data_IF_822749406770
#
_entry.id   IF_822749406770
#
_cell.length_a   1.000
_cell.length_b   1.000
_cell.length_c   1.000
_cell.angle_alpha   90.00
_cell.angle_beta   90.00
_cell.angle_gamma   90.00
#
_symmetry.space_group_name_H-M   'P 1'
#
loop_
_entity.id
_entity.type
_entity.pdbx_description
1 polymer ?
#
# COMPACT_ATOMS: atom_id res chain seq x y z
N UNK A 1 13.26 -11.10 -12.12
CA UNK A 1 12.44 -11.26 -10.96
C UNK A 1 11.37 -12.58 -12.16
N UNK A 2 10.65 -13.57 -11.67
CA UNK A 2 9.34 -14.46 -12.50
C UNK A 2 8.31 -13.92 -12.89
N UNK A 3 7.94 -13.51 -14.13
CA UNK A 3 7.23 -12.97 -14.52
C UNK A 3 5.61 -13.67 -13.91
N UNK A 4 5.47 -15.31 -13.43
CA UNK A 4 4.39 -15.42 -13.22
C UNK A 4 4.07 -14.86 -11.80
N UNK A 5 4.91 -14.22 -10.75
CA UNK A 5 4.59 -13.09 -9.51
C UNK A 5 3.58 -12.31 -10.42
N UNK A 6 3.40 -11.85 -11.10
CA UNK A 6 2.55 -10.50 -11.44
C UNK A 6 1.21 -11.31 -11.45
N UNK A 7 0.95 -12.22 -11.86
CA UNK A 7 -0.28 -13.18 -12.00
C UNK A 7 -0.81 -13.55 -10.70
N UNK A 8 0.07 -14.43 -9.71
CA UNK A 8 -0.39 -14.92 -8.61
C UNK A 8 -0.59 -14.03 -7.40
N UNK A 9 0.35 -12.71 -7.59
CA UNK A 9 -0.70 -11.88 -6.68
C UNK A 9 -2.01 -11.31 -6.84
N UNK A 10 -2.68 -11.51 -7.88
CA UNK A 10 -4.07 -11.45 -7.87
C UNK A 10 -4.43 -11.78 -6.89
N UNK A 11 -4.56 -13.77 -6.61
CA UNK A 11 -4.71 -14.54 -6.09
C UNK A 11 -4.89 -14.02 -4.54
N UNK A 12 -3.50 -13.33 -3.95
CA UNK A 12 -3.03 -12.88 -2.45
C UNK A 12 -3.83 -12.03 -2.35
N UNK A 13 -4.01 -10.70 -3.03
CA UNK A 13 -4.96 -9.63 -2.53
C UNK A 13 -6.19 -9.95 -2.62
N UNK A 14 -6.80 -10.87 -3.32
CA UNK A 14 -8.72 -11.28 -3.88
C UNK A 14 -8.59 -12.07 -2.63
N UNK A 15 -7.66 -12.93 -2.00
CA UNK A 15 -8.13 -13.75 -0.46
C UNK A 15 -7.88 -12.70 0.77
N UNK A 16 -6.90 -12.18 0.46
CA UNK A 16 -6.70 -11.06 1.85
C UNK A 16 -7.74 -10.35 1.85
N UNK A 17 -8.99 -10.03 0.59
CA UNK A 17 -9.36 -9.08 0.45
C UNK A 17 -11.34 -9.78 0.69
N UNK A 18 -11.28 -11.18 0.44
CA UNK A 18 -12.61 -11.69 1.32
C UNK A 18 -12.43 -11.68 2.64
N UNK A 19 -11.33 -12.59 3.01
CA UNK A 19 -11.15 -12.97 4.54
C UNK A 19 -11.79 -11.62 5.09
N UNK A 20 -10.97 -10.12 5.26
CA UNK A 20 -11.13 -9.11 5.62
C UNK A 20 -12.82 -8.70 5.52
N UNK A 21 -12.91 -8.90 4.24
CA UNK A 21 -15.02 -8.61 3.94
C UNK A 21 -15.88 -8.81 4.35
N UNK A 22 -16.26 -9.94 5.03
CA UNK A 22 -16.24 -11.34 5.82
C UNK A 22 -16.65 -10.17 7.23
N UNK A 23 -15.43 -9.25 7.70
CA UNK A 23 -16.29 -8.75 9.16
C UNK A 23 -16.48 -7.08 8.39
N UNK A 24 -16.82 -6.72 7.24
CA UNK A 24 -17.62 -5.65 7.23
C UNK A 24 -18.44 -5.03 7.97
N UNK A 25 -18.80 -3.99 8.59
CA UNK A 25 -20.00 -3.76 9.04
C UNK A 25 -20.01 -4.32 10.74
N UNK A 26 -18.79 -4.78 11.20
CA UNK A 26 -18.98 -5.88 12.55
C UNK A 26 -18.56 -4.76 14.00
N UNK A 27 -18.58 -3.78 13.00
CA UNK A 27 -17.31 -2.85 14.18
C UNK A 27 -16.08 -3.32 14.88
N UNK A 28 -15.43 -4.52 14.40
CA UNK A 28 -14.44 -5.61 14.92
C UNK A 28 -12.73 -5.11 14.19
N UNK A 29 -12.84 -4.07 14.14
CA UNK A 29 -11.14 -3.71 13.10
C UNK A 29 -10.10 -4.69 12.97
N UNK A 30 -10.02 -4.96 14.16
CA UNK A 30 -8.61 -5.39 14.69
C UNK A 30 -8.60 -7.30 14.24
N UNK A 31 -9.71 -7.70 13.90
CA UNK A 31 -10.25 -9.41 13.62
C UNK A 31 -9.89 -9.32 12.26
N UNK A 32 -10.16 -8.10 11.55
CA UNK A 32 -10.75 -8.06 10.11
C UNK A 32 -9.45 -7.82 9.30
N UNK A 33 -8.53 -7.13 10.18
CA UNK A 33 -7.44 -7.05 9.67
C UNK A 33 -6.35 -8.33 10.20
N UNK A 34 -6.67 -8.93 11.12
CA UNK A 34 -5.53 -10.25 11.41
C UNK A 34 -6.31 -11.74 10.50
N UNK A 35 -7.71 -11.63 9.98
CA UNK A 35 -7.50 -12.56 8.71
C UNK A 35 -7.35 -12.14 7.89
N UNK A 36 -7.32 -11.10 7.08
CA UNK A 36 -6.49 -10.35 5.97
C UNK A 36 -4.81 -10.39 5.81
N UNK A 37 -4.13 -10.37 6.92
CA UNK A 37 -2.54 -10.64 7.31
C UNK A 37 -2.68 -12.02 7.08
N UNK A 38 -3.63 -13.15 7.82
CA UNK A 38 -3.59 -14.86 7.66
C UNK A 38 -3.65 -14.77 6.16
N UNK A 39 -4.48 -14.54 5.89
CA UNK A 39 -4.79 -15.15 4.14
C UNK A 39 -4.06 -14.58 3.28
N UNK A 40 -3.34 -13.31 3.43
CA UNK A 40 -2.57 -12.81 2.61
C UNK A 40 -1.07 -13.55 2.44
N UNK A 41 -0.44 -13.67 4.18
CA UNK A 41 0.44 -14.66 4.24
C UNK A 41 0.40 -15.81 3.83
N UNK A 42 -0.75 -16.83 4.01
CA UNK A 42 -0.94 -18.08 3.37
C UNK A 42 -0.41 -18.65 1.88
N UNK A 43 -1.41 -17.38 1.68
CA UNK A 43 -1.06 -17.46 0.15
C UNK A 43 0.25 -17.14 -0.62
N UNK A 44 0.59 -16.18 -0.36
CA UNK A 44 1.73 -15.76 -0.15
C UNK A 44 2.84 -17.21 -0.15
N UNK A 45 2.78 -18.16 1.09
CA UNK A 45 3.85 -19.57 1.26
C UNK A 45 3.42 -20.35 0.51
N UNK A 46 2.22 -20.27 -1.01
CA UNK A 46 2.04 -21.06 -1.80
C UNK A 46 2.61 -20.70 -3.00
N UNK A 47 3.60 -19.10 -3.06
CA UNK A 47 4.19 -18.19 -4.54
C UNK A 47 5.69 -19.52 -4.82
N UNK A 48 5.92 -19.59 -5.72
CA UNK A 48 7.85 -20.00 -5.49
C UNK A 48 8.63 -18.42 -5.83
N UNK A 49 8.61 -18.35 -4.59
CA UNK A 49 9.51 -17.24 -4.39
C UNK A 49 9.72 -16.70 -3.56
N UNK A 50 11.17 -16.12 -3.15
CA UNK A 50 12.48 -15.72 -2.49
C UNK A 50 11.97 -14.80 -1.62
N UNK A 51 10.40 -14.09 -1.08
CA UNK A 51 10.34 -12.98 -0.35
C UNK A 51 11.13 -12.66 0.79
N UNK A 52 10.92 -11.33 1.17
CA UNK A 52 11.67 -10.96 2.02
C UNK A 52 10.35 -9.39 2.61
N UNK A 53 9.70 -9.70 3.88
CA UNK A 53 9.11 -8.60 4.22
C UNK A 53 9.74 -7.49 4.33
N UNK A 54 9.36 -5.78 3.71
CA UNK A 54 10.16 -4.57 4.40
C UNK A 54 9.58 -3.80 4.52
N UNK A 55 7.95 -3.44 4.64
CA UNK A 55 7.34 -2.94 5.19
C UNK A 55 5.60 -3.91 5.59
N UNK A 56 5.37 -3.97 7.09
CA UNK A 56 4.42 -4.48 6.76
C UNK A 56 3.94 -4.84 8.53
N UNK A 57 3.39 -5.63 9.27
CA UNK A 57 2.66 -4.90 10.46
C UNK A 57 3.37 -4.36 11.32
N UNK A 58 4.59 -4.53 11.76
CA UNK A 58 5.31 -3.76 12.51
C UNK A 58 6.98 -4.58 12.45
N UNK A 59 7.52 -4.12 13.79
CA UNK A 59 8.73 -5.32 14.01
C UNK A 59 7.89 -6.76 14.60
N UNK A 60 8.96 -7.63 14.11
CA UNK A 60 8.96 -9.11 14.88
C UNK A 60 8.40 -9.12 16.36
N UNK A 61 9.07 -7.95 17.02
CA UNK A 61 8.09 -8.67 18.78
C UNK A 61 6.92 -7.67 19.06
N UNK A 62 6.14 -7.16 17.70
CA UNK A 62 5.22 -5.99 17.62
C UNK A 62 3.91 -6.94 17.17
N UNK A 63 4.97 -7.65 16.65
CA UNK A 63 3.21 -8.17 14.84
C UNK A 63 4.06 -9.42 14.37
N UNK A 64 3.14 -10.91 15.66
CA UNK A 64 3.32 -11.98 14.91
C UNK A 64 3.19 -12.74 13.48
N UNK A 65 2.94 -12.00 12.35
CA UNK A 65 2.90 -12.18 11.04
C UNK A 65 3.06 -11.17 10.51
N UNK A 66 3.27 -10.80 9.25
CA UNK A 66 3.98 -10.36 8.39
C UNK A 66 4.89 -9.12 8.45
N UNK A 67 5.80 -9.44 10.01
CA UNK A 67 6.89 -8.40 10.30
C UNK A 67 7.73 -8.42 10.04
N UNK A 68 8.28 -7.20 9.69
CA UNK A 68 9.62 -6.58 8.72
C UNK A 68 10.76 -7.63 9.10
N UNK A 69 11.39 -7.97 7.81
CA UNK A 69 12.48 -9.29 7.94
C UNK A 69 11.18 -10.84 7.88
N UNK A 70 10.31 -10.30 7.98
CA UNK A 70 10.05 -12.01 7.68
C UNK A 70 9.99 -13.00 6.16
N UNK A 71 10.43 -14.10 5.99
CA UNK A 71 10.54 -14.56 4.78
C UNK A 71 9.38 -15.11 4.49
N UNK A 72 8.70 -14.90 3.24
CA UNK A 72 7.21 -15.57 2.75
C UNK A 72 7.99 -16.31 1.46
N UNK A 73 7.15 -16.97 1.03
CA UNK A 73 7.10 -17.83 -0.51
C UNK A 73 7.30 -19.17 -0.07
N UNK A 74 8.03 -20.16 -1.35
CA UNK A 74 8.22 -21.63 -1.12
C UNK A 74 10.15 -21.95 -0.92
N UNK A 75 10.48 -20.67 -1.58
CA UNK A 75 11.94 -20.69 -2.41
C UNK A 75 12.81 -19.76 -1.01
N UNK A 76 11.86 -19.92 0.06
CA UNK A 76 12.83 -19.52 1.38
C UNK A 76 13.26 -20.37 2.14
N UNK A 77 12.66 -21.81 1.56
CA UNK A 77 13.33 -22.39 2.93
C UNK A 77 14.64 -23.05 2.47
N UNK A 78 15.06 -24.33 3.13
CA UNK A 78 16.71 -24.07 2.89
C UNK A 78 16.74 -25.21 1.94
N UNK A 79 16.07 -26.07 1.51
CA UNK A 79 16.09 -26.73 0.33
C UNK A 79 15.07 -26.03 -0.88
N UNK A 80 15.27 -24.71 -0.87
CA UNK A 80 14.85 -24.35 -1.85
C UNK A 80 15.82 -24.21 -3.17
N UNK A 81 16.69 -25.00 -3.13
CA UNK A 81 17.56 -25.45 -4.46
C UNK A 81 17.16 -26.61 -5.99
N UNK A 82 16.01 -27.19 -4.70
CA UNK A 82 15.67 -28.54 -5.26
C UNK A 82 14.06 -28.30 -6.01
N UNK A 83 13.36 -27.44 -5.32
CA UNK A 83 12.54 -27.43 -5.74
C UNK A 83 11.83 -25.63 -6.69
N UNK A 84 12.53 -25.31 -6.79
CA UNK A 84 12.26 -23.87 -7.60
C UNK A 84 13.51 -23.82 -8.41
N UNK A 85 13.74 -23.05 -9.52
CA UNK A 85 14.27 -22.66 -10.75
C UNK A 85 14.89 -21.33 -10.09
N UNK A 86 15.89 -20.78 -10.82
CA UNK A 86 17.14 -19.75 -10.83
C UNK A 86 16.08 -18.58 -10.45
N UNK A 87 15.38 -17.96 -11.85
CA UNK A 87 14.40 -17.53 -11.68
C UNK A 87 13.39 -16.87 -10.61
N UNK A 88 13.04 -18.07 -9.83
CA UNK A 88 12.49 -17.87 -8.45
C UNK A 88 13.02 -18.23 -7.22
N UNK A 89 14.27 -18.19 -7.43
CA UNK A 89 15.63 -18.27 -6.30
C UNK A 89 15.90 -16.40 -6.23
N UNK A 90 15.49 -15.78 -7.03
CA UNK A 90 15.75 -13.85 -7.20
C UNK A 90 15.21 -13.37 -5.97
N UNK A 91 15.97 -13.03 -4.61
CA UNK A 91 15.51 -12.09 -3.37
C UNK A 91 14.28 -11.19 -4.09
N UNK A 92 13.31 -10.81 -3.73
CA UNK A 92 12.85 -9.87 -3.49
C UNK A 92 12.42 -9.30 -2.37
N UNK A 93 11.81 -7.97 -2.20
CA UNK A 93 11.05 -7.06 -0.91
C UNK A 93 9.65 -7.07 -1.31
N UNK A 94 9.09 -7.35 -0.13
CA UNK A 94 7.81 -7.00 -0.37
C UNK A 94 7.09 -5.82 0.64
N UNK A 95 6.45 -5.14 0.15
CA UNK A 95 5.43 -4.13 1.35
C UNK A 95 4.06 -5.05 1.26
N UNK A 96 3.48 -4.68 2.57
CA UNK A 96 2.03 -5.21 2.34
C UNK A 96 1.59 -4.54 3.38
N UNK A 97 0.08 -3.82 3.05
CA UNK A 97 -0.84 -3.67 3.90
C UNK A 97 -2.80 -4.42 3.59
N UNK A 98 -2.06 -5.60 4.53
CA UNK A 98 -3.68 -6.75 4.28
C UNK A 98 -4.71 -5.99 4.25
N UNK A 99 -4.95 -4.98 4.97
CA UNK A 99 -6.53 -4.78 5.61
C UNK A 99 -6.20 -3.20 5.46
N UNK A 100 -5.71 -1.96 4.64
CA UNK A 100 -5.72 -0.77 4.74
C UNK A 100 -7.42 -0.29 4.43
N UNK A 101 -6.96 0.29 6.09
CA UNK A 101 -8.30 1.13 6.67
C UNK A 101 -9.01 0.16 7.19
N UNK A 102 -8.49 -0.22 7.97
CA UNK A 102 -9.35 -1.23 9.12
C UNK A 102 -10.47 -0.34 9.44
N UNK A 103 -10.85 0.11 10.09
CA UNK A 103 -11.56 1.02 10.70
C UNK A 103 -12.75 0.69 9.89
N UNK A 104 -12.37 1.75 8.27
CA UNK A 104 -13.68 1.30 6.98
C UNK A 104 -14.11 0.48 6.80
N UNK A 105 -13.42 -1.28 7.09
CA UNK A 105 -13.92 -2.41 7.61
C UNK A 105 -15.33 -2.47 8.43
N UNK A 106 -14.54 -2.38 9.77
CA UNK A 106 -15.37 -2.29 10.77
C UNK A 106 -16.43 -1.74 10.55
N UNK A 107 -16.91 -0.50 9.74
CA UNK A 107 -18.07 0.31 10.06
C UNK A 107 -18.67 0.50 8.67
N UNK A 108 -18.20 -0.54 7.81
CA UNK A 108 -18.95 -0.92 6.38
C UNK A 108 -18.48 0.62 5.72
N UNK A 109 -17.51 1.23 5.54
CA UNK A 109 -17.37 2.14 4.67
C UNK A 109 -16.36 2.11 3.81
N UNK A 110 -17.05 2.74 2.77
CA UNK A 110 -15.86 2.78 1.30
C UNK A 110 -13.99 3.15 1.62
N UNK A 111 -13.61 2.89 0.35
CA UNK A 111 -12.12 2.83 1.01
C UNK A 111 -11.25 2.10 1.04
N UNK A 112 -11.64 0.84 2.12
CA UNK A 112 -10.94 -0.17 2.08
C UNK A 112 -10.41 -0.98 0.72
N UNK A 113 -9.18 -2.01 1.10
CA UNK A 113 -8.61 -2.50 0.04
C UNK A 113 -7.55 -3.31 0.96
N UNK A 114 -7.33 -4.46 0.68
CA UNK A 114 -5.88 -5.39 0.43
C UNK A 114 -4.95 -4.81 -0.29
N UNK A 115 -3.63 -4.52 -0.47
CA UNK A 115 -3.01 -4.15 -1.07
C UNK A 115 -1.54 -4.68 -1.13
N UNK A 116 -0.75 -5.23 -1.74
CA UNK A 116 1.11 -5.16 -1.73
C UNK A 116 1.89 -4.38 -3.17
N UNK A 117 3.10 -4.55 -2.51
CA UNK A 117 4.20 -4.05 -3.36
C UNK A 117 5.28 -4.76 -3.90
N UNK A 118 6.00 -5.04 -4.94
CA UNK A 118 6.78 -5.93 -4.40
C UNK A 118 8.18 -5.28 -5.36
N UNK A 119 9.46 -5.69 -5.78
CA UNK A 119 10.68 -5.56 -5.82
C UNK A 119 10.91 -6.38 -5.92
N UNK A 120 12.64 -6.42 -6.47
CA UNK A 120 13.91 -6.97 -6.20
C UNK A 120 14.38 -6.69 -4.87
N UNK A 121 15.38 -7.45 -4.08
CA UNK A 121 16.01 -7.03 -2.92
C UNK A 121 16.37 -5.60 -2.91
N UNK A 122 16.29 -4.62 -2.61
CA UNK A 122 16.81 -3.28 -1.99
C UNK A 122 15.79 -2.08 -3.31
N UNK A 123 14.68 -2.62 -4.11
CA UNK A 123 13.89 -1.38 -4.76
C UNK A 123 12.72 -1.12 -4.14
N UNK A 124 12.75 -1.29 -2.71
CA UNK A 124 11.82 -0.79 -1.97
C UNK A 124 12.37 -0.29 -0.99
N UNK A 125 12.23 1.27 -0.72
CA UNK A 125 12.20 1.93 0.56
C UNK A 125 11.94 1.45 1.72
N UNK A 126 12.51 0.47 2.56
CA UNK A 126 12.12 0.34 3.67
C UNK A 126 11.84 1.44 4.91
N UNK A 127 10.84 2.30 4.74
CA UNK A 127 10.61 3.39 5.41
C UNK A 127 10.33 3.27 7.16
N UNK A 128 10.88 3.86 8.19
CA UNK A 128 10.28 3.61 9.01
C UNK A 128 9.35 3.73 9.56
N UNK A 129 8.22 3.74 10.54
CA UNK A 129 6.71 3.89 11.10
C UNK A 129 6.65 5.59 11.42
N UNK A 130 6.81 6.19 10.62
CA UNK A 130 6.35 7.56 11.08
C UNK A 130 5.58 8.41 9.56
N UNK A 131 5.77 9.59 9.98
CA UNK A 131 4.53 10.48 9.35
C UNK A 131 5.50 10.91 7.93
N UNK A 132 4.39 11.17 6.78
CA UNK A 132 5.18 11.68 5.57
C UNK A 132 4.49 12.23 5.18
N UNK A 133 5.39 13.78 4.83
CA UNK A 133 4.45 14.68 3.75
C UNK A 133 4.51 13.75 2.13
N UNK A 134 3.15 14.02 1.92
CA UNK A 134 2.80 12.87 0.19
C UNK A 134 1.94 14.19 -0.71
N UNK A 135 2.64 14.01 -2.06
CA UNK A 135 2.44 14.88 -2.77
C UNK A 135 2.38 13.59 -4.10
N UNK A 136 0.74 13.24 -4.37
CA UNK A 136 0.52 12.65 -5.45
C UNK A 136 -0.35 13.65 -6.74
N UNK A 137 -0.14 12.95 -7.96
CA UNK A 137 -0.46 13.78 -9.04
C UNK A 137 -0.62 12.59 -10.43
N UNK A 138 -1.29 12.82 -11.18
CA UNK A 138 -1.80 12.85 -12.80
C UNK A 138 -0.40 12.50 -13.31
N UNK A 139 -0.19 11.96 -14.09
CA UNK A 139 1.06 11.36 -15.05
C UNK A 139 1.34 12.87 -15.90
N UNK A 140 0.48 13.43 -16.43
CA UNK A 140 1.11 14.80 -17.07
C UNK A 140 1.08 15.66 -16.38
N UNK A 141 1.05 15.85 -15.10
CA UNK A 141 1.53 16.49 -14.55
C UNK A 141 2.85 16.33 -13.39
N UNK A 142 3.64 14.72 -13.87
CA UNK A 142 4.97 14.40 -13.65
C UNK A 142 5.78 15.48 -13.95
N UNK A 143 6.74 15.91 -12.86
CA UNK A 143 8.00 16.86 -13.29
C UNK A 143 7.81 18.42 -13.34
N UNK A 144 5.88 18.27 -12.73
CA UNK A 144 5.85 19.56 -12.97
C UNK A 144 5.25 20.75 -11.24
N UNK A 145 4.69 19.84 -10.74
CA UNK A 145 4.36 19.83 -9.35
C UNK A 145 5.30 19.49 -8.95
N UNK A 146 5.34 20.02 -7.22
CA UNK A 146 6.34 19.93 -5.86
C UNK A 146 6.28 19.88 -4.79
N UNK A 147 6.28 18.93 -3.91
CA UNK A 147 5.93 18.36 -2.66
C UNK A 147 6.69 20.14 -1.67
N UNK A 148 7.35 20.73 -2.58
CA UNK A 148 8.14 22.07 -1.64
C UNK A 148 7.57 23.14 -1.91
N UNK A 149 6.42 23.73 -2.66
CA UNK A 149 5.72 24.49 -3.46
C UNK A 149 4.51 24.44 -2.40
N UNK A 150 3.39 25.48 -2.52
CA UNK A 150 2.08 25.85 -1.99
C UNK A 150 1.18 25.12 -2.37
N UNK A 151 0.04 24.62 -1.61
CA UNK A 151 -0.84 24.46 -2.19
C UNK A 151 -1.55 25.01 -3.44
N UNK A 152 -1.62 26.21 -3.21
CA UNK A 152 -1.95 26.83 -4.27
C UNK A 152 -1.18 27.24 -5.84
N UNK A 153 0.04 26.81 -5.41
CA UNK A 153 0.55 26.94 -6.77
C UNK A 153 1.00 25.25 -7.46
N UNK A 154 0.94 24.60 -6.62
CA UNK A 154 0.43 23.01 -7.14
C UNK A 154 -0.97 22.99 -8.11
N UNK A 155 -2.01 23.75 -7.28
CA UNK A 155 -3.21 24.02 -8.06
C UNK A 155 -3.27 24.13 -9.63
N UNK A 156 -2.69 25.70 -9.63
CA UNK A 156 -1.91 26.32 -10.99
C UNK A 156 -1.48 25.52 -11.68
N UNK A 157 -0.25 25.11 -11.22
CA UNK A 157 0.22 23.62 -12.24
C UNK A 157 -0.62 22.77 -12.49
N UNK A 158 -1.05 22.07 -11.92
CA UNK A 158 -2.68 20.92 -12.27
C UNK A 158 -3.41 21.70 -13.42
N UNK A 159 -3.89 22.88 -13.02
CA UNK A 159 -4.79 23.10 -13.95
C UNK A 159 -4.41 23.27 -15.43
N UNK A 160 -3.24 24.07 -15.51
CA UNK A 160 -2.23 24.37 -16.95
C UNK A 160 -1.82 22.77 -17.08
N UNK A 161 -1.53 22.14 -16.22
CA UNK A 161 -1.16 20.53 -17.03
C UNK A 161 -2.26 19.65 -17.54
N UNK A 162 -3.25 19.74 -16.57
CA UNK A 162 -4.78 18.95 -17.03
C UNK A 162 -5.44 19.51 -18.09
N UNK A 163 -5.29 20.60 -18.60
CA UNK A 163 -6.47 21.80 -19.52
C UNK A 163 -7.71 21.91 -18.96
N UNK A 164 -8.09 22.31 -17.16
CA UNK A 164 -9.06 22.36 -16.68
C UNK A 164 -8.91 23.05 -15.58
N UNK A 165 -9.87 23.92 -15.28
CA UNK A 165 -10.01 25.17 -14.22
C UNK A 165 -9.93 24.77 -12.95
N UNK A 166 -9.09 25.78 -11.81
CA UNK A 166 -8.87 24.81 -10.44
C UNK A 166 -10.30 24.49 -9.69
N UNK A 167 -11.10 25.08 -10.01
CA UNK A 167 -12.60 24.38 -9.98
C UNK A 167 -12.80 23.16 -10.19
N UNK A 168 -12.73 22.95 -11.12
CA UNK A 168 -12.72 21.42 -11.16
C UNK A 168 -12.02 20.54 -10.96
N UNK A 169 -10.48 20.83 -10.48
CA UNK A 169 -9.88 19.84 -9.57
C UNK A 169 -10.37 19.49 -8.16
N UNK A 170 -9.96 18.45 -7.87
CA UNK A 170 -10.31 17.63 -6.78
C UNK A 170 -9.23 17.18 -6.02
N UNK A 171 -8.92 17.20 -5.07
CA UNK A 171 -7.87 16.94 -3.82
C UNK A 171 -8.01 16.12 -2.79
N UNK A 172 -7.61 14.94 -2.74
CA UNK A 172 -7.98 14.15 -1.41
C UNK A 172 -6.82 14.35 -0.13
N UNK A 173 -7.85 14.84 0.72
CA UNK A 173 -6.73 15.09 1.88
C UNK A 173 -7.39 14.26 3.16
N UNK A 174 -6.59 14.02 3.58
CA UNK A 174 -6.73 12.88 4.90
C UNK A 174 -7.67 14.19 5.84
N UNK A 175 -9.27 14.04 7.15
CA UNK A 175 -9.63 14.70 7.75
C UNK A 175 -8.77 14.48 8.87
N UNK A 176 -7.81 15.28 9.23
CA UNK A 176 -6.84 15.16 10.49
C UNK A 176 -7.07 16.95 11.02
N UNK A 177 -6.53 17.60 12.30
CA UNK A 177 -6.47 18.29 12.67
C UNK A 177 -4.90 19.28 11.93
N UNK A 178 -4.19 18.67 11.85
CA UNK A 178 -3.16 19.04 10.96
C UNK A 178 -2.93 19.30 10.05
N UNK A 179 -4.53 19.18 9.02
CA UNK A 179 -4.20 19.70 7.76
C UNK A 179 -5.26 20.63 7.72
N UNK A 180 -5.79 21.31 9.10
CA UNK A 180 -6.58 22.75 8.99
C UNK A 180 -6.36 23.87 8.07
N UNK A 181 -5.26 24.01 7.92
CA UNK A 181 -4.27 25.11 6.92
C UNK A 181 -4.50 24.75 5.12
N UNK A 182 -3.50 23.44 5.56
CA UNK A 182 -3.87 22.96 4.17
C UNK A 182 -5.17 22.68 3.30
N UNK A 183 -6.73 22.56 4.08
CA UNK A 183 -7.18 22.52 3.76
C UNK A 183 -8.19 23.62 3.10
N UNK A 184 -7.66 24.38 4.17
CA UNK A 184 -8.22 26.02 3.74
C UNK A 184 -7.65 26.63 2.94
N UNK A 185 -6.76 26.42 2.33
CA UNK A 185 -5.54 26.95 1.21
C UNK A 185 -6.38 26.83 0.01
N UNK A 186 -6.40 25.13 -0.19
CA UNK A 186 -7.08 24.60 -1.45
C UNK A 186 -8.47 24.89 -1.53
N UNK A 187 -9.49 25.66 -0.31
CA UNK A 187 -10.36 25.55 -0.70
C UNK A 187 -10.73 27.38 -1.31
N UNK A 188 -9.63 28.25 -0.99
CA UNK A 188 -9.52 29.36 -1.17
C UNK A 188 -8.93 29.62 -2.59
N UNK A 189 -8.06 28.79 -3.02
CA UNK A 189 -7.45 28.63 -4.47
C UNK A 189 -8.65 28.63 -5.33
N UNK A 190 -9.62 27.40 -4.76
CA UNK A 190 -11.08 27.11 -5.87
C UNK A 190 -11.19 25.61 -6.14
N UNK A 191 -10.47 24.91 -4.92
CA UNK A 191 -10.58 23.50 -5.63
C UNK A 191 -11.71 22.87 -4.72
N UNK A 192 -12.28 21.28 -5.23
CA UNK A 192 -12.42 20.97 -4.22
C UNK A 192 -11.96 19.65 -3.36
#
# INVERSE_FOLDING_TARGET
MDNVIGLEIIEVVEQAAIASARWMGKGEKNTADQVAVEAMRKRMNQIHMRGRIVIGEGERDEAPMLYIGEEVGICTQPNAKDVCDIEQLVEIDIAVDPCEGTNLVAYGQNGSMAVLAISEKGGLLAAPDVYMKKLAAPAVAKNHVDINKSATENLKILSDCMERTVEELVVVVMDRPRHKELINEIRQAGAR
#
